data_IF_561825299668
#
_entry.id   IF_561825299668
#
_cell.length_a   1.000
_cell.length_b   1.000
_cell.length_c   1.000
_cell.angle_alpha   90.00
_cell.angle_beta   90.00
_cell.angle_gamma   90.00
#
_symmetry.space_group_name_H-M   'P 1'
#
loop_
_entity.id
_entity.type
_entity.pdbx_description
1 polymer ?
2 non-polymer ?
3 water ?
#
# COMPACT_ATOMS: atom_id res chain seq x y z
N UNK A 1 7.96 -22.36 11.26
CA UNK A 1 8.32 -21.60 10.03
C UNK A 1 9.84 -21.49 9.89
N UNK A 2 10.35 -21.51 8.64
CA UNK A 2 11.78 -21.28 8.37
C UNK A 2 12.12 -19.80 8.58
N UNK A 3 13.40 -19.44 8.46
CA UNK A 3 13.83 -18.03 8.53
C UNK A 3 13.12 -17.24 7.42
N UNK A 4 12.93 -15.92 7.61
CA UNK A 4 12.26 -15.09 6.61
C UNK A 4 12.78 -15.26 5.20
N UNK A 5 14.09 -15.15 4.96
CA UNK A 5 14.63 -15.32 3.60
C UNK A 5 14.32 -16.70 3.01
N UNK A 6 14.44 -17.73 3.85
CA UNK A 6 14.18 -19.11 3.40
C UNK A 6 12.71 -19.24 3.01
N UNK A 7 11.82 -18.67 3.81
CA UNK A 7 10.41 -18.70 3.48
C UNK A 7 10.09 -17.91 2.20
N UNK A 8 10.70 -16.75 2.04
CA UNK A 8 10.49 -15.98 0.80
C UNK A 8 10.87 -16.85 -0.42
N UNK A 9 12.00 -17.55 -0.32
CA UNK A 9 12.46 -18.40 -1.43
C UNK A 9 11.46 -19.50 -1.68
N UNK A 10 10.99 -20.11 -0.61
CA UNK A 10 10.01 -21.17 -0.72
C UNK A 10 8.72 -20.72 -1.40
N UNK A 11 8.32 -19.48 -1.10
CA UNK A 11 7.16 -18.86 -1.73
C UNK A 11 7.37 -18.69 -3.24
N UNK A 12 8.55 -18.25 -3.70
CA UNK A 12 8.78 -18.18 -5.17
C UNK A 12 8.74 -19.55 -5.81
N UNK A 13 9.34 -20.55 -5.16
CA UNK A 13 9.33 -21.91 -5.69
C UNK A 13 7.88 -22.40 -5.85
N UNK A 14 7.06 -22.14 -4.83
CA UNK A 14 5.69 -22.63 -4.85
C UNK A 14 4.78 -21.86 -5.80
N UNK A 15 5.00 -20.55 -5.89
CA UNK A 15 4.15 -19.74 -6.76
C UNK A 15 4.60 -19.69 -8.21
N UNK A 16 5.84 -20.05 -8.48
CA UNK A 16 6.45 -19.83 -9.80
C UNK A 16 6.44 -18.36 -10.22
N UNK A 17 6.46 -17.47 -9.23
CA UNK A 17 6.51 -16.04 -9.49
C UNK A 17 7.62 -15.35 -8.72
N UNK A 18 7.79 -14.07 -9.00
CA UNK A 18 8.76 -13.26 -8.29
C UNK A 18 8.08 -12.66 -7.07
N UNK A 19 8.78 -12.71 -5.94
CA UNK A 19 8.40 -12.03 -4.71
C UNK A 19 9.41 -10.90 -4.52
N UNK A 20 8.93 -9.73 -4.07
CA UNK A 20 9.83 -8.65 -3.66
C UNK A 20 9.46 -8.27 -2.23
N UNK A 21 10.46 -8.02 -1.41
CA UNK A 21 10.16 -7.69 -0.04
C UNK A 21 11.22 -6.84 0.62
N UNK A 22 10.73 -6.05 1.55
CA UNK A 22 11.57 -5.33 2.51
C UNK A 22 10.90 -5.41 3.86
N UNK A 23 11.73 -5.58 4.88
CA UNK A 23 11.33 -5.41 6.28
C UNK A 23 12.27 -4.34 6.84
N UNK A 24 11.69 -3.28 7.38
CA UNK A 24 12.44 -2.07 7.76
C UNK A 24 11.94 -1.56 9.12
N UNK A 25 12.83 -1.14 10.01
CA UNK A 25 12.38 -0.51 11.25
C UNK A 25 11.70 0.83 10.91
N UNK A 26 10.48 1.04 11.41
CA UNK A 26 9.77 2.28 11.08
C UNK A 26 10.48 3.52 11.62
N UNK A 27 10.96 3.46 12.85
CA UNK A 27 11.54 4.65 13.47
C UNK A 27 12.86 5.05 12.81
N UNK A 28 13.70 4.07 12.48
CA UNK A 28 15.06 4.42 12.00
C UNK A 28 15.32 4.20 10.54
N UNK A 29 14.54 3.31 9.89
CA UNK A 29 14.83 2.93 8.52
C UNK A 29 15.83 1.80 8.35
N UNK A 30 16.32 1.25 9.45
CA UNK A 30 17.18 0.06 9.36
C UNK A 30 16.46 -0.94 8.46
N UNK A 31 17.20 -1.51 7.52
CA UNK A 31 16.67 -2.57 6.68
C UNK A 31 17.09 -3.91 7.26
N UNK A 32 16.14 -4.76 7.64
CA UNK A 32 16.41 -6.09 8.20
C UNK A 32 16.41 -7.22 7.21
N UNK A 33 15.47 -7.22 6.29
CA UNK A 33 15.39 -8.22 5.23
C UNK A 33 15.13 -7.48 3.94
N UNK A 34 15.83 -7.89 2.88
CA UNK A 34 15.67 -7.32 1.56
C UNK A 34 15.78 -8.46 0.56
N UNK A 35 14.77 -8.62 -0.28
CA UNK A 35 14.78 -9.64 -1.33
C UNK A 35 14.19 -9.02 -2.59
N UNK A 36 14.94 -8.99 -3.69
CA UNK A 36 14.54 -8.33 -4.93
C UNK A 36 14.09 -6.90 -4.64
N UNK A 37 14.79 -6.28 -3.70
CA UNK A 37 14.33 -4.99 -3.20
C UNK A 37 14.47 -3.84 -4.18
N UNK A 38 15.32 -4.02 -5.19
CA UNK A 38 15.53 -3.03 -6.21
C UNK A 38 14.86 -3.38 -7.54
N UNK A 39 14.06 -4.46 -7.55
CA UNK A 39 13.34 -4.85 -8.77
C UNK A 39 11.96 -4.23 -8.78
N UNK A 40 11.43 -3.99 -9.98
CA UNK A 40 10.12 -3.37 -10.13
C UNK A 40 8.99 -4.38 -9.98
N UNK A 41 7.93 -3.93 -9.31
CA UNK A 41 6.68 -4.68 -9.16
C UNK A 41 5.52 -3.72 -9.33
N UNK A 42 4.42 -4.17 -9.95
CA UNK A 42 3.22 -3.35 -10.01
C UNK A 42 2.74 -2.96 -8.58
N UNK A 43 2.45 -1.68 -8.34
CA UNK A 43 1.96 -1.26 -7.05
C UNK A 43 0.56 -1.74 -6.76
N UNK A 44 -0.25 -1.90 -7.81
CA UNK A 44 -1.69 -2.16 -7.71
C UNK A 44 -2.27 -1.20 -6.64
N UNK A 45 -3.17 -1.65 -5.78
CA UNK A 45 -3.93 -0.76 -4.92
C UNK A 45 -3.07 -0.14 -3.83
N UNK A 46 -1.84 -0.66 -3.62
CA UNK A 46 -1.00 -0.08 -2.60
C UNK A 46 -0.65 1.38 -2.88
N UNK A 47 -0.75 1.83 -4.14
CA UNK A 47 -0.42 3.20 -4.45
C UNK A 47 -1.33 4.19 -3.70
N UNK A 48 -2.48 3.72 -3.23
CA UNK A 48 -3.45 4.65 -2.65
C UNK A 48 -2.94 5.28 -1.37
N UNK A 49 -1.99 4.65 -0.68
CA UNK A 49 -1.40 5.25 0.52
C UNK A 49 -0.54 6.47 0.10
N UNK A 50 0.26 6.34 -0.94
CA UNK A 50 1.09 7.45 -1.43
C UNK A 50 0.18 8.56 -1.96
N UNK A 51 -0.87 8.18 -2.68
CA UNK A 51 -1.88 9.14 -3.15
C UNK A 51 -2.40 10.03 -2.02
N UNK A 52 -2.81 9.41 -0.93
CA UNK A 52 -3.35 10.21 0.15
C UNK A 52 -2.26 10.96 0.92
N UNK A 53 -1.01 10.49 0.88
CA UNK A 53 0.12 11.32 1.34
C UNK A 53 0.23 12.62 0.54
N UNK A 54 0.06 12.53 -0.78
CA UNK A 54 0.09 13.74 -1.64
C UNK A 54 -1.08 14.68 -1.32
N UNK A 55 -2.26 14.12 -1.05
CA UNK A 55 -3.40 14.92 -0.64
C UNK A 55 -3.11 15.65 0.67
N UNK A 56 -2.55 14.93 1.65
CA UNK A 56 -2.23 15.51 2.94
C UNK A 56 -1.17 16.61 2.82
N UNK A 57 -0.24 16.43 1.91
CA UNK A 57 0.78 17.44 1.70
C UNK A 57 0.07 18.69 1.21
N UNK A 58 -0.90 18.58 0.31
CA UNK A 58 -1.67 19.76 -0.09
C UNK A 58 -2.46 20.39 1.03
N UNK A 59 -3.04 19.58 1.90
CA UNK A 59 -3.75 20.08 3.08
C UNK A 59 -2.78 20.91 3.95
N UNK A 60 -1.59 20.36 4.22
CA UNK A 60 -0.59 21.04 5.07
C UNK A 60 -0.18 22.39 4.47
N UNK A 61 -0.13 22.48 3.14
CA UNK A 61 0.25 23.70 2.44
C UNK A 61 -0.90 24.71 2.32
N UNK A 62 -2.11 24.34 2.75
CA UNK A 62 -3.27 25.22 2.62
C UNK A 62 -3.90 25.19 1.24
N UNK A 63 -3.54 24.21 0.42
CA UNK A 63 -4.09 24.10 -0.92
C UNK A 63 -5.25 23.13 -1.05
N UNK A 64 -5.61 22.50 0.07
CA UNK A 64 -6.66 21.47 0.11
C UNK A 64 -7.22 21.45 1.51
N UNK A 65 -8.45 20.96 1.69
CA UNK A 65 -9.00 20.70 3.01
C UNK A 65 -9.63 19.32 2.99
N UNK A 66 -9.42 18.55 4.05
CA UNK A 66 -10.05 17.22 4.14
C UNK A 66 -11.55 17.37 4.22
N UNK A 67 -12.03 18.53 4.70
CA UNK A 67 -13.48 18.78 4.78
C UNK A 67 -14.13 19.05 3.42
N UNK A 68 -13.35 19.44 2.43
CA UNK A 68 -13.92 19.95 1.18
C UNK A 68 -14.77 18.91 0.48
N UNK A 69 -16.02 19.24 0.18
CA UNK A 69 -16.91 18.29 -0.46
C UNK A 69 -16.73 18.27 -1.96
N UNK A 70 -16.53 17.06 -2.50
CA UNK A 70 -16.43 16.86 -3.95
C UNK A 70 -17.71 16.22 -4.48
N UNK A 71 -18.31 16.85 -5.50
CA UNK A 71 -19.45 16.25 -6.17
C UNK A 71 -19.01 15.64 -7.47
N UNK A 72 -19.62 14.53 -7.82
CA UNK A 72 -19.19 13.83 -9.02
C UNK A 72 -20.43 13.19 -9.70
N UNK A 73 -20.21 12.63 -10.87
CA UNK A 73 -21.30 12.10 -11.69
C UNK A 73 -21.12 10.61 -11.88
N UNK A 74 -22.23 9.94 -12.20
CA UNK A 74 -22.19 8.51 -12.40
C UNK A 74 -21.23 8.09 -13.50
N UNK A 75 -21.15 8.89 -14.56
CA UNK A 75 -20.21 8.67 -15.65
C UNK A 75 -18.72 8.69 -15.22
N UNK A 76 -18.44 9.25 -14.04
CA UNK A 76 -17.08 9.31 -13.48
C UNK A 76 -16.69 8.01 -12.80
N UNK A 77 -17.67 7.16 -12.49
CA UNK A 77 -17.38 5.95 -11.73
C UNK A 77 -16.70 4.88 -12.58
N UNK A 78 -15.75 4.19 -11.96
CA UNK A 78 -15.10 3.04 -12.56
C UNK A 78 -15.41 1.78 -11.73
N UNK A 79 -14.96 0.63 -12.19
CA UNK A 79 -15.20 -0.63 -11.53
C UNK A 79 -14.77 -0.61 -10.07
N UNK A 80 -15.68 -1.02 -9.21
CA UNK A 80 -15.53 -1.20 -7.78
C UNK A 80 -15.51 0.11 -7.05
N UNK A 81 -16.70 0.54 -6.70
CA UNK A 81 -16.95 1.84 -6.08
C UNK A 81 -17.94 1.66 -4.93
N UNK A 82 -17.64 0.80 -3.94
CA UNK A 82 -18.64 0.47 -2.93
C UNK A 82 -19.13 1.64 -2.12
N UNK A 83 -18.28 2.63 -1.87
CA UNK A 83 -18.67 3.81 -1.09
C UNK A 83 -19.12 4.90 -2.03
N UNK A 84 -18.30 5.21 -3.04
CA UNK A 84 -18.56 6.36 -3.89
C UNK A 84 -19.87 6.22 -4.69
N UNK A 85 -20.30 5.00 -5.03
CA UNK A 85 -21.57 4.86 -5.81
C UNK A 85 -22.77 5.25 -4.94
N UNK A 86 -22.62 5.25 -3.63
CA UNK A 86 -23.70 5.66 -2.70
C UNK A 86 -23.91 7.17 -2.54
N UNK A 87 -23.05 8.00 -3.14
CA UNK A 87 -23.01 9.45 -2.82
C UNK A 87 -23.02 10.32 -4.06
N UNK A 88 -23.70 9.81 -5.10
CA UNK A 88 -23.92 10.62 -6.29
C UNK A 88 -24.70 11.89 -6.02
N UNK A 89 -25.67 11.84 -5.10
CA UNK A 89 -26.48 13.03 -4.81
C UNK A 89 -25.76 14.00 -3.89
N UNK A 90 -25.05 13.47 -2.90
CA UNK A 90 -24.56 14.33 -1.82
C UNK A 90 -23.06 14.55 -1.79
N UNK A 91 -22.31 13.84 -2.63
CA UNK A 91 -20.86 14.02 -2.68
C UNK A 91 -20.15 13.41 -1.47
N UNK A 92 -18.82 13.52 -1.50
CA UNK A 92 -17.95 13.01 -0.44
C UNK A 92 -16.87 14.02 -0.19
N UNK A 93 -16.47 14.15 1.08
CA UNK A 93 -15.35 15.04 1.40
C UNK A 93 -14.04 14.42 0.93
N UNK A 94 -13.03 15.26 0.75
CA UNK A 94 -11.69 14.76 0.38
C UNK A 94 -11.24 13.70 1.42
N UNK A 95 -11.45 13.95 2.69
CA UNK A 95 -11.05 13.00 3.70
C UNK A 95 -11.84 11.70 3.61
N UNK A 96 -13.15 11.79 3.34
CA UNK A 96 -13.95 10.60 3.13
C UNK A 96 -13.48 9.81 1.92
N UNK A 97 -13.06 10.53 0.89
CA UNK A 97 -12.55 9.86 -0.31
C UNK A 97 -11.27 9.08 0.00
N UNK A 98 -10.35 9.70 0.76
CA UNK A 98 -9.15 8.95 1.18
C UNK A 98 -9.50 7.74 2.04
N UNK A 99 -10.43 7.91 2.98
CA UNK A 99 -10.83 6.75 3.77
C UNK A 99 -11.44 5.66 2.89
N UNK A 100 -12.26 6.03 1.91
CA UNK A 100 -12.85 5.03 1.04
C UNK A 100 -11.78 4.35 0.18
N UNK A 101 -10.85 5.16 -0.34
CA UNK A 101 -9.77 4.58 -1.16
C UNK A 101 -8.88 3.61 -0.36
N UNK A 102 -8.43 4.04 0.82
CA UNK A 102 -7.49 3.22 1.61
C UNK A 102 -8.23 2.09 2.33
N UNK A 103 -9.36 2.37 2.97
CA UNK A 103 -9.99 1.37 3.85
C UNK A 103 -10.97 0.47 3.16
N UNK A 104 -11.37 0.83 1.94
CA UNK A 104 -12.20 -0.04 1.09
C UNK A 104 -11.64 -0.27 -0.33
N UNK A 105 -10.52 0.36 -0.71
CA UNK A 105 -9.98 0.32 -2.07
C UNK A 105 -11.06 0.69 -3.09
N UNK A 106 -11.91 1.64 -2.70
CA UNK A 106 -12.84 2.27 -3.64
C UNK A 106 -12.09 2.93 -4.80
N UNK A 107 -12.27 2.41 -6.01
CA UNK A 107 -11.47 2.86 -7.17
C UNK A 107 -11.84 4.23 -7.69
N UNK A 108 -13.13 4.52 -7.66
CA UNK A 108 -13.60 5.83 -8.10
C UNK A 108 -13.11 6.91 -7.12
N UNK A 109 -13.17 6.61 -5.83
CA UNK A 109 -12.60 7.54 -4.83
C UNK A 109 -11.14 7.83 -5.15
N UNK A 110 -10.35 6.80 -5.48
CA UNK A 110 -8.95 7.02 -5.85
C UNK A 110 -8.80 7.91 -7.08
N UNK A 111 -9.60 7.67 -8.12
CA UNK A 111 -9.48 8.51 -9.31
C UNK A 111 -9.88 9.97 -9.03
N UNK A 112 -10.91 10.17 -8.20
CA UNK A 112 -11.32 11.53 -7.82
C UNK A 112 -10.16 12.24 -7.11
N UNK A 113 -9.49 11.56 -6.18
CA UNK A 113 -8.33 12.12 -5.49
C UNK A 113 -7.16 12.34 -6.45
N UNK A 114 -6.93 11.41 -7.38
CA UNK A 114 -5.83 11.55 -8.34
C UNK A 114 -5.99 12.81 -9.16
N UNK A 115 -7.23 13.12 -9.54
CA UNK A 115 -7.50 14.36 -10.27
C UNK A 115 -7.01 15.56 -9.44
N UNK A 116 -7.29 15.57 -8.13
CA UNK A 116 -6.92 16.73 -7.31
C UNK A 116 -5.41 16.95 -7.18
N UNK A 117 -4.58 15.92 -7.39
CA UNK A 117 -3.14 16.07 -7.21
C UNK A 117 -2.42 16.18 -8.55
N UNK A 118 -3.17 16.32 -9.65
CA UNK A 118 -2.56 16.43 -10.96
C UNK A 118 -2.43 15.15 -11.76
N UNK A 119 -3.25 14.15 -11.44
CA UNK A 119 -3.22 12.91 -12.19
C UNK A 119 -2.00 12.07 -11.86
N UNK A 120 -1.83 10.96 -12.57
CA UNK A 120 -0.66 10.10 -12.44
C UNK A 120 0.64 10.91 -12.49
N UNK A 121 0.74 11.86 -13.42
CA UNK A 121 1.95 12.68 -13.55
C UNK A 121 2.19 13.54 -12.31
N UNK A 122 1.14 14.09 -11.75
CA UNK A 122 1.23 14.89 -10.54
C UNK A 122 1.70 14.10 -9.33
N UNK A 123 1.18 12.88 -9.20
CA UNK A 123 1.58 12.01 -8.11
C UNK A 123 3.00 11.58 -8.27
N UNK A 124 3.41 11.28 -9.50
CA UNK A 124 4.82 10.97 -9.74
C UNK A 124 5.72 12.18 -9.42
N UNK A 125 5.31 13.38 -9.80
CA UNK A 125 6.06 14.58 -9.44
C UNK A 125 6.18 14.73 -7.92
N UNK A 126 5.12 14.41 -7.17
CA UNK A 126 5.17 14.42 -5.71
C UNK A 126 6.19 13.42 -5.18
N UNK A 127 6.19 12.21 -5.74
CA UNK A 127 7.18 11.23 -5.36
C UNK A 127 8.60 11.75 -5.56
N UNK A 128 8.86 12.39 -6.70
CA UNK A 128 10.18 12.97 -6.94
C UNK A 128 10.51 14.05 -5.92
N UNK A 129 9.53 14.84 -5.53
CA UNK A 129 9.73 15.90 -4.53
C UNK A 129 10.10 15.37 -3.16
N UNK A 130 9.64 14.18 -2.82
CA UNK A 130 10.03 13.60 -1.54
C UNK A 130 11.24 12.70 -1.65
N UNK A 131 11.88 12.69 -2.83
CA UNK A 131 13.13 11.94 -2.99
C UNK A 131 12.99 10.50 -3.45
N UNK A 132 11.79 10.08 -3.88
CA UNK A 132 11.62 8.77 -4.50
C UNK A 132 11.79 8.98 -5.99
N UNK A 133 12.92 8.51 -6.51
CA UNK A 133 13.24 8.65 -7.94
C UNK A 133 12.92 7.42 -8.76
N UNK A 134 12.18 6.47 -8.18
CA UNK A 134 11.91 5.20 -8.81
C UNK A 134 10.41 4.91 -9.03
N UNK A 135 9.61 5.07 -7.99
CA UNK A 135 8.18 4.78 -8.09
C UNK A 135 7.53 5.68 -9.12
N UNK A 136 6.59 5.12 -9.90
CA UNK A 136 5.92 5.91 -10.95
C UNK A 136 4.49 5.45 -11.08
N UNK A 137 3.56 6.40 -11.18
CA UNK A 137 2.20 6.11 -11.56
C UNK A 137 2.00 6.71 -12.93
N UNK A 138 1.41 5.91 -13.81
CA UNK A 138 1.20 6.28 -15.21
C UNK A 138 -0.26 6.28 -15.61
N UNK A 139 -1.08 5.46 -14.95
CA UNK A 139 -2.47 5.28 -15.38
C UNK A 139 -3.42 5.48 -14.20
N UNK A 140 -4.71 5.49 -14.51
CA UNK A 140 -5.78 5.67 -13.53
C UNK A 140 -6.35 4.31 -13.18
N UNK A 141 -7.24 4.25 -12.18
CA UNK A 141 -8.00 3.03 -11.95
C UNK A 141 -8.99 2.82 -13.11
N UNK A 142 -9.15 1.57 -13.58
CA UNK A 142 -8.48 0.36 -13.10
C UNK A 142 -7.34 -0.15 -14.00
N UNK A 143 -7.01 0.61 -15.05
CA UNK A 143 -5.98 0.17 -16.01
C UNK A 143 -4.62 0.02 -15.36
N UNK A 144 -4.37 0.73 -14.25
CA UNK A 144 -3.07 0.63 -13.57
C UNK A 144 -2.77 -0.73 -12.97
N UNK A 145 -3.76 -1.62 -12.91
CA UNK A 145 -3.57 -2.99 -12.40
C UNK A 145 -3.23 -4.04 -13.46
N UNK A 146 -2.95 -3.59 -14.68
CA UNK A 146 -2.81 -4.54 -15.79
C UNK A 146 -1.57 -5.43 -15.67
N UNK A 147 -0.52 -4.90 -15.06
CA UNK A 147 0.65 -5.73 -14.73
C UNK A 147 1.17 -6.55 -15.92
N UNK A 148 1.38 -5.89 -17.06
CA UNK A 148 1.93 -6.61 -18.20
C UNK A 148 3.36 -6.98 -17.90
N UNK A 149 3.80 -8.18 -18.37
CA UNK A 149 5.20 -8.54 -18.19
C UNK A 149 6.15 -7.48 -18.76
N UNK A 150 7.12 -7.07 -17.95
CA UNK A 150 8.15 -6.13 -18.39
C UNK A 150 7.76 -4.67 -18.55
N UNK A 151 6.53 -4.33 -18.19
CA UNK A 151 5.98 -3.00 -18.32
C UNK A 151 6.34 -2.21 -17.06
N UNK A 152 7.05 -1.11 -17.23
CA UNK A 152 7.49 -0.27 -16.11
C UNK A 152 6.38 0.65 -15.56
N UNK A 153 5.26 0.78 -16.29
CA UNK A 153 4.20 1.66 -15.82
C UNK A 153 3.63 1.20 -14.48
N UNK A 154 3.35 2.17 -13.61
CA UNK A 154 2.58 1.90 -12.37
C UNK A 154 3.33 0.95 -11.44
N UNK A 155 4.66 1.13 -11.38
CA UNK A 155 5.49 0.25 -10.57
C UNK A 155 6.23 0.97 -9.48
N UNK A 156 6.65 0.20 -8.48
CA UNK A 156 7.57 0.67 -7.45
C UNK A 156 8.63 -0.41 -7.30
N UNK A 157 9.53 -0.24 -6.33
CA UNK A 157 10.38 -1.32 -5.87
C UNK A 157 10.11 -1.47 -4.39
N UNK A 158 10.36 -2.66 -3.83
CA UNK A 158 10.14 -2.78 -2.38
C UNK A 158 10.92 -1.75 -1.56
N UNK A 159 12.18 -1.51 -1.91
CA UNK A 159 13.00 -0.54 -1.16
C UNK A 159 12.47 0.88 -1.30
N UNK A 160 12.03 1.25 -2.50
CA UNK A 160 11.52 2.60 -2.72
C UNK A 160 10.21 2.82 -1.97
N UNK A 161 9.31 1.85 -2.06
CA UNK A 161 8.03 1.99 -1.38
C UNK A 161 8.18 2.04 0.13
N UNK A 162 9.04 1.19 0.66
CA UNK A 162 9.26 1.24 2.10
C UNK A 162 9.85 2.56 2.55
N UNK A 163 10.85 3.07 1.83
CA UNK A 163 11.44 4.36 2.17
C UNK A 163 10.41 5.49 2.04
N UNK A 164 9.56 5.43 1.01
CA UNK A 164 8.53 6.45 0.80
C UNK A 164 7.48 6.42 1.92
N UNK A 165 7.01 5.25 2.30
CA UNK A 165 6.05 5.19 3.40
C UNK A 165 6.70 5.62 4.70
N UNK A 166 7.97 5.28 4.89
CA UNK A 166 8.61 5.79 6.09
C UNK A 166 8.60 7.31 6.09
N UNK A 167 8.97 7.93 4.95
CA UNK A 167 9.02 9.39 4.81
C UNK A 167 7.66 10.01 5.12
N UNK A 168 6.59 9.40 4.61
CA UNK A 168 5.26 9.99 4.79
C UNK A 168 4.79 9.86 6.23
N UNK A 169 5.10 8.73 6.89
CA UNK A 169 4.56 8.48 8.21
C UNK A 169 5.38 9.14 9.31
N UNK A 170 6.69 9.36 9.10
CA UNK A 170 7.56 9.73 10.22
C UNK A 170 8.55 10.87 10.02
N UNK A 171 8.78 11.31 8.79
CA UNK A 171 9.92 12.24 8.52
C UNK A 171 9.64 13.70 8.76
N UNK A 172 8.41 14.02 9.16
CA UNK A 172 8.01 15.41 9.37
C UNK A 172 7.96 16.24 8.07
N UNK A 173 7.94 15.55 6.93
CA UNK A 173 7.55 16.16 5.67
C UNK A 173 6.07 16.55 5.74
N UNK A 174 5.24 15.65 6.27
CA UNK A 174 3.85 15.96 6.61
C UNK A 174 3.77 16.47 8.04
N UNK A 175 2.73 17.28 8.32
CA UNK A 175 2.50 17.78 9.66
C UNK A 175 2.17 16.63 10.60
N UNK A 176 2.21 16.89 11.89
CA UNK A 176 1.96 15.84 12.86
C UNK A 176 0.56 15.27 12.66
N UNK A 177 -0.43 16.15 12.50
CA UNK A 177 -1.82 15.71 12.29
C UNK A 177 -1.98 14.90 11.04
N UNK A 178 -1.30 15.31 9.98
CA UNK A 178 -1.32 14.55 8.72
C UNK A 178 -0.70 13.17 8.81
N UNK A 179 0.45 13.09 9.49
CA UNK A 179 1.09 11.79 9.71
C UNK A 179 0.14 10.88 10.48
N UNK A 180 -0.51 11.44 11.51
CA UNK A 180 -1.45 10.66 12.33
C UNK A 180 -2.66 10.17 11.52
N UNK A 181 -3.15 11.02 10.63
CA UNK A 181 -4.28 10.66 9.77
C UNK A 181 -3.92 9.54 8.77
N UNK A 182 -2.75 9.62 8.14
CA UNK A 182 -2.37 8.59 7.19
C UNK A 182 -2.26 7.24 7.89
N UNK A 183 -1.63 7.26 9.06
CA UNK A 183 -1.55 6.05 9.88
C UNK A 183 -2.93 5.49 10.25
N UNK A 184 -3.82 6.37 10.70
CA UNK A 184 -5.14 5.89 11.11
C UNK A 184 -5.91 5.27 9.93
N UNK A 185 -5.78 5.84 8.73
CA UNK A 185 -6.42 5.22 7.55
C UNK A 185 -5.92 3.79 7.33
N UNK A 186 -4.61 3.57 7.48
CA UNK A 186 -4.08 2.22 7.38
C UNK A 186 -4.55 1.28 8.48
N UNK A 187 -4.60 1.80 9.72
CA UNK A 187 -5.14 1.02 10.84
C UNK A 187 -6.58 0.60 10.54
N UNK A 188 -7.35 1.47 9.89
CA UNK A 188 -8.77 1.21 9.61
C UNK A 188 -9.07 0.40 8.37
N UNK A 189 -8.09 -0.19 7.69
CA UNK A 189 -8.39 -0.99 6.50
C UNK A 189 -9.44 -2.04 6.82
N UNK A 190 -10.53 -2.05 6.05
CA UNK A 190 -11.59 -3.07 6.24
C UNK A 190 -11.43 -4.26 5.31
N UNK A 191 -10.60 -4.14 4.29
CA UNK A 191 -10.48 -5.20 3.30
C UNK A 191 -9.65 -6.38 3.84
N UNK A 192 -8.48 -6.08 4.38
CA UNK A 192 -7.59 -7.11 4.89
C UNK A 192 -7.30 -7.02 6.38
N UNK A 193 -7.44 -5.84 6.98
CA UNK A 193 -7.08 -5.67 8.40
C UNK A 193 -7.71 -6.67 9.37
N UNK A 194 -9.05 -6.76 9.35
CA UNK A 194 -9.73 -7.69 10.26
C UNK A 194 -9.33 -9.16 10.03
N UNK A 195 -9.20 -9.56 8.77
CA UNK A 195 -8.73 -10.90 8.46
C UNK A 195 -7.33 -11.15 9.01
N UNK A 196 -6.43 -10.21 8.77
CA UNK A 196 -5.07 -10.33 9.31
C UNK A 196 -5.10 -10.45 10.84
N UNK A 197 -5.87 -9.60 11.49
CA UNK A 197 -5.97 -9.70 12.97
C UNK A 197 -6.45 -11.07 13.41
N UNK A 198 -7.38 -11.65 12.67
CA UNK A 198 -7.93 -12.96 13.08
C UNK A 198 -6.88 -14.06 13.09
N UNK A 199 -5.78 -13.89 12.34
CA UNK A 199 -4.71 -14.91 12.31
C UNK A 199 -3.41 -14.48 12.99
N UNK A 200 -3.39 -13.27 13.53
CA UNK A 200 -2.21 -12.82 14.25
C UNK A 200 -2.27 -13.25 15.70
N UNK A 201 -1.13 -13.62 16.28
CA UNK A 201 -1.17 -13.89 17.72
C UNK A 201 -1.55 -12.62 18.48
N UNK A 202 -2.13 -12.79 19.66
CA UNK A 202 -2.38 -11.64 20.50
C UNK A 202 -1.08 -10.81 20.71
N UNK A 203 -1.23 -9.49 20.70
CA UNK A 203 -0.14 -8.59 20.97
C UNK A 203 0.49 -8.00 19.72
N UNK A 204 0.11 -8.50 18.53
CA UNK A 204 0.72 -8.00 17.29
C UNK A 204 -0.14 -6.92 16.67
N UNK A 205 0.46 -5.76 16.47
CA UNK A 205 -0.12 -4.60 15.75
C UNK A 205 -0.17 -4.84 14.26
N UNK A 206 -1.26 -4.47 13.60
CA UNK A 206 -1.27 -4.42 12.14
C UNK A 206 -1.96 -3.16 11.66
N UNK A 207 -1.34 -2.52 10.67
CA UNK A 207 -2.00 -1.51 9.79
C UNK A 207 -1.56 -1.83 8.37
N UNK A 208 -2.43 -1.60 7.37
CA UNK A 208 -2.10 -2.12 6.04
C UNK A 208 -2.86 -1.50 4.92
N UNK A 209 -2.32 -1.60 3.71
CA UNK A 209 -3.09 -1.44 2.45
C UNK A 209 -2.65 -2.55 1.51
N UNK A 210 -3.60 -3.35 1.01
CA UNK A 210 -3.35 -4.44 0.07
C UNK A 210 -3.86 -4.11 -1.31
N UNK A 211 -3.37 -4.87 -2.29
CA UNK A 211 -3.80 -4.71 -3.67
C UNK A 211 -3.63 -6.00 -4.44
N UNK A 212 -4.34 -6.05 -5.56
CA UNK A 212 -4.29 -7.19 -6.49
C UNK A 212 -4.44 -6.71 -7.92
N UNK A 213 -3.79 -7.40 -8.83
CA UNK A 213 -3.93 -7.12 -10.26
C UNK A 213 -3.83 -8.36 -11.10
N UNK A 214 -3.59 -8.14 -12.38
CA UNK A 214 -3.54 -9.23 -13.32
C UNK A 214 -2.24 -10.03 -13.21
N UNK A 215 -2.23 -11.20 -13.86
CA UNK A 215 -1.05 -12.04 -13.90
C UNK A 215 -0.50 -12.36 -12.52
N UNK A 216 -1.42 -12.48 -11.55
CA UNK A 216 -1.04 -12.82 -10.20
C UNK A 216 -0.56 -11.66 -9.33
N UNK A 217 -0.52 -10.44 -9.87
CA UNK A 217 0.03 -9.33 -9.09
C UNK A 217 -0.68 -9.19 -7.75
N UNK A 218 0.10 -8.98 -6.70
CA UNK A 218 -0.44 -8.82 -5.38
C UNK A 218 0.53 -7.93 -4.62
N UNK A 219 0.00 -7.16 -3.70
CA UNK A 219 0.84 -6.32 -2.86
C UNK A 219 0.28 -6.07 -1.51
N UNK A 220 1.19 -5.86 -0.55
CA UNK A 220 0.78 -5.37 0.75
C UNK A 220 1.85 -4.42 1.25
N UNK A 221 1.42 -3.27 1.75
CA UNK A 221 2.28 -2.39 2.54
C UNK A 221 1.71 -2.38 3.95
N UNK A 222 2.53 -2.65 4.95
CA UNK A 222 2.02 -2.89 6.28
C UNK A 222 2.96 -2.35 7.35
N UNK A 223 2.35 -2.06 8.49
CA UNK A 223 3.10 -1.82 9.73
C UNK A 223 2.79 -2.96 10.67
N UNK A 224 3.81 -3.53 11.30
CA UNK A 224 3.67 -4.77 12.06
C UNK A 224 4.60 -4.69 13.26
N UNK A 225 4.18 -5.22 14.40
CA UNK A 225 5.11 -5.43 15.49
C UNK A 225 4.44 -5.99 16.71
N UNK A 226 5.26 -6.54 17.62
CA UNK A 226 4.75 -7.06 18.89
C UNK A 226 4.53 -5.93 19.90
N UNK A 227 3.93 -6.34 21.01
CA UNK A 227 3.69 -5.42 22.08
C UNK A 227 2.82 -4.24 21.59
N UNK A 228 1.91 -4.49 20.63
CA UNK A 228 0.96 -3.54 20.11
C UNK A 228 1.58 -2.27 19.56
N UNK A 229 2.78 -2.42 18.99
CA UNK A 229 3.51 -1.28 18.43
C UNK A 229 3.77 -1.47 16.95
N UNK A 230 3.69 -0.36 16.21
CA UNK A 230 4.04 -0.34 14.79
C UNK A 230 5.55 -0.31 14.62
N UNK A 231 6.21 -1.43 14.86
CA UNK A 231 7.65 -1.44 14.92
C UNK A 231 8.29 -1.41 13.55
N UNK A 232 7.74 -2.15 12.60
CA UNK A 232 8.38 -2.32 11.29
C UNK A 232 7.40 -2.11 10.16
N UNK A 233 7.95 -1.54 9.11
CA UNK A 233 7.29 -1.54 7.81
C UNK A 233 7.66 -2.82 7.11
N UNK A 234 6.65 -3.49 6.58
CA UNK A 234 6.86 -4.66 5.74
C UNK A 234 6.15 -4.43 4.42
N UNK A 235 6.89 -4.54 3.31
CA UNK A 235 6.34 -4.38 1.99
C UNK A 235 6.58 -5.69 1.26
N UNK A 236 5.51 -6.30 0.74
CA UNK A 236 5.66 -7.54 -0.05
C UNK A 236 4.86 -7.39 -1.33
N UNK A 237 5.52 -7.63 -2.48
CA UNK A 237 4.85 -7.68 -3.79
C UNK A 237 5.08 -9.06 -4.40
N UNK A 238 4.08 -9.53 -5.11
CA UNK A 238 4.19 -10.73 -5.95
C UNK A 238 3.87 -10.34 -7.37
N UNK A 239 4.56 -10.94 -8.33
CA UNK A 239 4.18 -10.75 -9.73
C UNK A 239 4.44 -12.00 -10.55
N UNK A 240 3.73 -12.08 -11.67
CA UNK A 240 3.93 -13.14 -12.69
C UNK A 240 3.85 -14.55 -12.10
N UNK A 241 2.78 -14.79 -11.37
CA UNK A 241 2.47 -16.10 -10.87
C UNK A 241 1.06 -16.46 -11.35
N UNK A 242 0.82 -17.74 -11.73
CA UNK A 242 -0.52 -18.14 -12.15
C UNK A 242 -1.38 -18.61 -10.97
N UNK A 243 -0.86 -18.51 -9.74
CA UNK A 243 -1.52 -19.12 -8.58
C UNK A 243 -2.84 -18.48 -8.20
N UNK A 244 -3.71 -19.29 -7.59
CA UNK A 244 -4.95 -18.80 -7.06
C UNK A 244 -4.71 -17.68 -6.06
N UNK A 245 -5.72 -16.83 -5.90
CA UNK A 245 -5.65 -15.77 -4.91
C UNK A 245 -5.50 -16.33 -3.50
N UNK A 246 -6.11 -17.49 -3.22
CA UNK A 246 -5.97 -18.12 -1.92
C UNK A 246 -4.53 -18.51 -1.65
N UNK A 247 -3.87 -19.08 -2.65
CA UNK A 247 -2.47 -19.50 -2.47
C UNK A 247 -1.50 -18.31 -2.36
N UNK A 248 -1.77 -17.26 -3.10
CA UNK A 248 -0.96 -16.06 -2.96
C UNK A 248 -1.13 -15.47 -1.55
N UNK A 249 -2.36 -15.42 -1.05
CA UNK A 249 -2.61 -15.00 0.32
C UNK A 249 -1.89 -15.86 1.33
N UNK A 250 -1.95 -17.18 1.14
CA UNK A 250 -1.31 -18.12 2.06
C UNK A 250 0.21 -17.94 2.06
N UNK A 251 0.79 -17.67 0.91
CA UNK A 251 2.23 -17.47 0.84
C UNK A 251 2.68 -16.17 1.51
N UNK A 252 1.92 -15.11 1.30
CA UNK A 252 2.23 -13.87 2.01
C UNK A 252 2.09 -14.07 3.52
N UNK A 253 1.02 -14.74 3.95
CA UNK A 253 0.82 -15.03 5.36
C UNK A 253 1.99 -15.87 5.89
N UNK A 254 2.50 -16.81 5.10
CA UNK A 254 3.65 -17.63 5.50
C UNK A 254 4.93 -16.80 5.71
N UNK A 255 5.13 -15.78 4.87
CA UNK A 255 6.24 -14.86 5.11
C UNK A 255 6.04 -14.11 6.42
N UNK A 256 4.83 -13.64 6.67
CA UNK A 256 4.51 -12.97 7.94
C UNK A 256 4.77 -13.93 9.12
N UNK A 257 4.42 -15.20 9.00
CA UNK A 257 4.64 -16.15 10.08
C UNK A 257 6.14 -16.32 10.36
N UNK A 258 6.98 -16.36 9.32
CA UNK A 258 8.41 -16.47 9.51
C UNK A 258 8.93 -15.23 10.20
N UNK A 259 8.41 -14.03 9.87
CA UNK A 259 8.85 -12.81 10.58
C UNK A 259 8.52 -12.88 12.07
N UNK A 260 7.30 -13.32 12.38
CA UNK A 260 6.78 -13.38 13.76
C UNK A 260 7.62 -14.38 14.56
N UNK A 261 7.89 -15.56 13.99
CA UNK A 261 8.65 -16.60 14.71
C UNK A 261 10.13 -16.29 14.85
N UNK A 262 10.64 -15.35 14.07
CA UNK A 262 12.04 -14.96 14.11
C UNK A 262 12.16 -13.43 14.14
N UNK A 263 11.50 -12.80 15.09
CA UNK A 263 11.40 -11.33 15.09
C UNK A 263 12.68 -10.62 15.48
N UNK A 264 13.44 -11.20 16.42
CA UNK A 264 14.57 -10.51 17.02
C UNK A 264 15.85 -10.65 16.21
N UNK A 265 15.94 -9.88 15.13
CA UNK A 265 17.10 -9.92 14.25
C UNK A 265 17.73 -8.55 14.15
X LIG B 1 2.03 -19.14 16.33
X LIG B 1 1.12 -19.46 17.53
X LIG B 1 1.12 -18.31 18.54
X LIG B 1 2.56 -17.90 18.88
X LIG B 1 3.38 -17.68 17.60
X LIG B 1 4.83 -17.40 17.82
X LIG B 1 -0.23 -19.66 17.10
X LIG B 1 0.42 -18.76 19.73
X LIG B 1 3.36 -18.80 16.72
X LIG B 1 5.41 -18.45 18.63
X LIG B 1 1.46 -18.05 15.62
X LIG B 1 2.53 -16.67 19.61
X LIG B 1 0.39 -16.94 11.89
X LIG B 1 -0.50 -18.03 12.45
X LIG B 1 -0.23 -18.01 13.95
X LIG B 1 1.24 -18.25 14.22
X LIG B 1 2.09 -17.21 13.51
X LIG B 1 3.58 -17.52 13.64
X LIG B 1 0.14 -16.88 10.47
X LIG B 1 -1.87 -17.71 12.24
X LIG B 1 -1.07 -18.97 14.59
X LIG B 1 1.77 -17.22 12.10
X LIG B 1 3.82 -18.86 13.15
X LIG B 1 0.76 -15.73 9.87
X LIG B 1 -0.30 -14.68 9.71
X LIG B 1 0.32 -13.41 9.12
X LIG B 1 -0.79 -12.55 8.49
X LIG B 1 -0.30 -11.68 7.32
X LIG B 1 0.98 -10.93 7.69
X LIG B 1 1.19 -9.67 6.86
X LIG B 1 2.22 -10.01 5.75
X LIG B 1 3.34 -9.03 5.51
X LIG B 1 2.92 -7.64 5.93
X LIG B 1 2.72 -7.67 7.43
X LIG B 1 1.61 -8.59 7.86
X LIG C 1 -0.25 -23.11 13.16
X LIG C 1 -3.98 -17.88 5.53
X LIG C 1 -4.36 -16.60 4.80
X LIG C 1 -5.02 -15.58 5.74
X LIG C 1 -4.39 -14.20 5.67
X LIG C 1 -4.74 -13.47 4.38
X LIG C 1 -4.26 -12.02 4.32
X LIG C 1 -4.68 -11.39 2.99
X LIG C 1 -3.90 -10.15 2.54
X LIG C 1 -2.39 -10.32 2.61
X LIG C 1 -2.02 -11.69 3.18
X LIG C 1 -2.74 -11.98 4.48
#
# INVERSE_FOLDING_TARGET
SPQPLEQIKLSESQLSGRVGMIEMDLASGRTLTAWRADERFPMVSTFKVVLCGAVLARVDAGDEQLERKIHYRQQDLVDYSPVSEKHLADGMTVGELCAAAITMSDNSAANLLLATVGGPAGLTAFLRQIGDNVTRLDRWETELNEALPGDARDTTTPASMAATLRKLLTSQRLSARSQRQLLQWMVDDRVAGPLIRSVLPAGWFIADKTGAGERGARGIVALLGPNNKAERIVVIYLRDTPASMAERNQQIAGIGAALIEHWQR
MA4 C1 C2 C3 C4 C5 C6 O2 O3 O5 O6 O1 O4 C10 C20 C30 C40 C50 C60 O10 O20 O30 O50 O60 C11 C21 C31 C41 C51 C61 C12 C22 C32 C42 C52 C62
MA4 O6 C21 C31 C41 C51 C61 C12 C22 C32 C42 C52 C62
#
